data_IF_070520280484
#
_entry.id   IF_070520280484
#
_cell.length_a   1.000
_cell.length_b   1.000
_cell.length_c   1.000
_cell.angle_alpha   90.00
_cell.angle_beta   90.00
_cell.angle_gamma   90.00
#
_symmetry.space_group_name_H-M   'P 1'
#
loop_
_entity.id
_entity.type
_entity.pdbx_description
1 polymer ?
#
# COMPACT_ATOMS: atom_id res chain seq x y z
N UNK A 1 -17.02 -7.81 -6.12
CA UNK A 1 -16.07 -7.69 -5.11
C UNK A 1 -14.95 -7.27 -6.40
N UNK A 2 -13.95 -6.60 -6.27
CA UNK A 2 -12.56 -6.01 -6.78
C UNK A 2 -11.64 -6.98 -5.99
N UNK A 3 -11.13 -8.29 -6.81
CA UNK A 3 -10.28 -9.00 -6.15
C UNK A 3 -8.90 -8.85 -6.55
N UNK A 4 -7.80 -9.33 -6.13
CA UNK A 4 -6.80 -8.74 -5.61
C UNK A 4 -5.80 -9.15 -6.81
N UNK A 5 -5.10 -8.78 -8.12
CA UNK A 5 -4.89 -9.33 -9.38
C UNK A 5 -4.15 -10.84 -8.66
N UNK A 6 -3.96 -12.09 -9.12
CA UNK A 6 -3.31 -13.24 -8.71
C UNK A 6 -1.74 -12.99 -8.79
N UNK A 7 -1.55 -12.29 -10.29
CA UNK A 7 -0.16 -11.21 -9.78
C UNK A 7 0.69 -10.45 -9.23
N UNK A 8 0.12 -10.17 -8.11
CA UNK A 8 0.27 -9.56 -7.04
C UNK A 8 1.32 -9.64 -6.04
N UNK A 9 2.56 -9.67 -6.71
CA UNK A 9 3.77 -10.03 -5.49
C UNK A 9 4.03 -9.24 -3.91
N UNK A 10 3.53 -9.80 -3.29
CA UNK A 10 3.51 -8.95 -2.28
C UNK A 10 4.61 -8.62 -1.37
N UNK A 11 6.15 -9.21 -2.15
CA UNK A 11 7.63 -8.82 -2.06
C UNK A 11 7.53 -7.81 -2.90
N UNK A 12 7.31 -7.30 -3.77
CA UNK A 12 7.54 -5.99 -4.52
C UNK A 12 6.44 -5.18 -4.03
N UNK A 13 7.25 -4.06 -3.66
CA UNK A 13 6.81 -2.79 -3.19
C UNK A 13 6.15 -2.18 -4.62
N UNK A 14 6.25 -2.09 -5.57
CA UNK A 14 6.04 -1.95 -6.90
C UNK A 14 4.53 -2.17 -7.33
N UNK A 15 4.70 -3.72 -6.96
CA UNK A 15 3.46 -4.87 -7.15
C UNK A 15 2.43 -4.40 -6.06
N UNK A 16 2.59 -4.29 -5.04
CA UNK A 16 1.17 -3.94 -3.83
C UNK A 16 1.14 -2.52 -4.10
N UNK A 17 2.06 -1.71 -4.45
CA UNK A 17 1.12 -0.32 -4.85
C UNK A 17 0.57 -0.06 -5.81
N UNK A 18 0.83 -0.70 -6.96
CA UNK A 18 0.01 -0.41 -7.94
C UNK A 18 -1.53 -1.67 -7.91
N UNK A 19 -1.75 -2.20 -6.93
CA UNK A 19 -3.12 -2.96 -6.43
C UNK A 19 -3.69 -1.71 -5.53
N UNK A 20 -2.91 -1.34 -4.60
CA UNK A 20 -3.52 -0.16 -3.77
C UNK A 20 -4.48 1.03 -4.74
N UNK A 21 -3.60 1.30 -5.63
CA UNK A 21 -3.91 2.37 -6.94
C UNK A 21 -5.42 1.68 -7.33
N UNK A 22 -5.89 0.76 -7.13
CA UNK A 22 -6.67 -0.11 -7.35
C UNK A 22 -8.14 -0.16 -6.26
N UNK A 23 -7.30 0.24 -5.15
CA UNK A 23 -8.11 -0.21 -4.26
C UNK A 23 -8.37 -1.40 -3.40
N UNK A 24 -7.36 -2.32 -3.53
CA UNK A 24 -6.95 -4.02 -3.24
C UNK A 24 -5.53 -4.02 -2.93
N UNK A 25 -5.28 -4.92 -2.28
CA UNK A 25 -3.64 -5.23 -1.97
C UNK A 25 -3.42 -4.94 -0.89
N UNK A 26 -4.64 -4.82 0.07
CA UNK A 26 -4.08 -3.70 1.40
C UNK A 26 -3.43 -5.30 2.42
N UNK A 27 -3.75 -6.22 1.81
CA UNK A 27 -3.51 -7.66 2.44
C UNK A 27 -2.23 -8.00 2.55
N UNK A 28 -1.20 -7.51 1.44
CA UNK A 28 0.04 -7.44 1.17
C UNK A 28 0.94 -6.09 1.91
N UNK A 29 0.01 -5.57 2.52
CA UNK A 29 0.91 -4.08 3.22
C UNK A 29 1.53 -4.65 4.74
N UNK A 30 2.82 -4.56 4.66
CA UNK A 30 3.26 -5.03 6.06
C UNK A 30 4.23 -4.12 6.81
N UNK A 31 4.63 -4.25 7.78
CA UNK A 31 5.54 -2.98 8.70
C UNK A 31 6.72 -3.49 7.70
N UNK A 32 7.53 -4.11 6.87
CA UNK A 32 8.45 -3.81 6.80
C UNK A 32 8.39 -3.03 5.22
N UNK A 33 7.26 -3.16 4.44
CA UNK A 33 7.06 -2.19 3.23
C UNK A 33 6.54 -1.09 3.30
N UNK A 34 5.54 -1.53 4.48
CA UNK A 34 4.69 0.24 4.60
C UNK A 34 5.03 1.47 4.52
N UNK A 35 6.39 1.25 5.10
CA UNK A 35 6.85 2.74 5.14
C UNK A 35 7.41 3.37 3.25
N UNK A 36 7.82 2.13 3.10
CA UNK A 36 8.56 2.53 0.99
C UNK A 36 7.23 2.99 0.46
N UNK A 37 5.97 2.17 0.77
CA UNK A 37 4.72 2.50 -0.25
C UNK A 37 4.14 4.26 0.41
N UNK A 38 4.46 4.54 1.53
CA UNK A 38 3.63 5.94 2.14
C UNK A 38 4.75 6.62 1.28
N UNK A 39 5.84 6.69 1.09
CA UNK A 39 7.18 7.44 0.10
C UNK A 39 6.60 7.57 -1.20
N UNK A 40 6.30 6.04 -1.78
CA UNK A 40 5.80 6.56 -3.06
C UNK A 40 4.60 6.98 -3.49
N UNK A 41 3.83 6.88 -2.20
CA UNK A 41 2.42 7.83 -2.16
C UNK A 41 2.68 9.57 -2.36
N UNK A 42 3.51 9.23 -1.40
CA UNK A 42 3.46 11.10 -1.48
C UNK A 42 4.61 11.23 -2.99
N UNK A 43 5.48 10.98 -3.09
CA UNK A 43 6.09 11.28 -4.68
C UNK A 43 5.24 11.23 -5.66
N UNK A 44 4.42 10.60 -6.16
CA UNK A 44 3.37 10.55 -7.01
C UNK A 44 1.78 11.14 -6.96
N UNK A 45 2.07 12.23 -5.38
CA UNK A 45 1.20 12.72 -4.99
C UNK A 45 -0.56 12.52 -4.95
N UNK A 46 -0.30 11.31 -4.26
CA UNK A 46 -1.67 10.08 -3.91
C UNK A 46 -1.45 10.67 -2.28
N UNK A 47 -2.53 11.94 -1.75
CA UNK A 47 -2.30 12.08 -0.50
C UNK A 47 -3.26 11.16 0.75
N UNK A 48 -4.08 10.82 -0.13
CA UNK A 48 -5.16 10.36 0.76
C UNK A 48 -4.42 8.70 0.94
N UNK A 49 -4.20 7.98 -0.35
CA UNK A 49 -3.28 6.46 0.07
C UNK A 49 -2.31 6.61 1.51
N UNK A 50 -1.38 7.88 1.01
CA UNK A 50 -0.28 8.01 1.77
C UNK A 50 -0.67 8.43 3.41
N UNK A 51 -1.89 8.97 3.67
CA UNK A 51 -2.67 9.10 4.86
C UNK A 51 -3.58 7.38 5.07
N UNK A 52 -3.81 6.62 4.70
CA UNK A 52 -4.16 5.71 4.68
C UNK A 52 -3.23 4.45 5.35
N UNK A 53 -2.13 4.46 4.87
CA UNK A 53 -1.05 4.17 4.82
C UNK A 53 -0.45 3.99 5.83
N UNK A 54 -0.42 5.97 6.60
CA UNK A 54 0.14 6.32 7.92
C UNK A 54 -0.64 5.81 8.97
N UNK A 55 -2.31 5.67 8.74
CA UNK A 55 -3.48 5.50 9.86
C UNK A 55 -2.49 3.43 9.87
N UNK A 56 -2.52 3.23 8.82
CA UNK A 56 -1.96 1.73 9.09
C UNK A 56 -1.32 1.38 9.93
N UNK A 57 -0.36 2.11 9.54
CA UNK A 57 1.21 2.05 10.62
C UNK A 57 0.64 2.76 11.95
N UNK A 58 0.18 3.57 12.41
CA UNK A 58 0.22 3.97 13.69
C UNK A 58 0.05 2.86 14.60
N UNK A 59 1.00 2.68 15.60
CA UNK A 59 0.77 1.66 16.50
C UNK A 59 -0.57 2.03 17.33
N UNK A 60 -1.37 0.92 16.85
CA UNK A 60 -2.43 0.27 18.51
C UNK A 60 -1.84 0.38 19.75
N UNK A 61 -2.25 1.55 20.40
CA UNK A 61 -1.54 1.73 21.78
C UNK A 61 -2.21 0.94 22.56
#
# INVERSE_FOLDING_TARGET
>A
MPTTPPDTDGSNVDSVYQALLQGVGHEFVTEANVQALIQRAEADRHPVLAAELREWQAPCG
#
